data_IF_073901774375
#
_entry.id   IF_073901774375
#
_cell.length_a   1.000
_cell.length_b   1.000
_cell.length_c   1.000
_cell.angle_alpha   90.00
_cell.angle_beta   90.00
_cell.angle_gamma   90.00
#
_symmetry.space_group_name_H-M   'P 1'
#
loop_
_entity.id
_entity.type
_entity.pdbx_description
1 polymer ?
#
# COMPACT_ATOMS: atom_id res chain seq x y z
N UNK A 1 -2.50 -7.63 -29.93
CA UNK A 1 -3.07 -7.87 -29.32
C UNK A 1 -2.75 -9.65 -28.22
N UNK A 2 -2.04 -9.14 -26.95
CA UNK A 2 -1.74 -10.07 -26.12
C UNK A 2 -2.64 -11.19 -25.52
N UNK A 3 -2.86 -12.43 -25.92
CA UNK A 3 -3.52 -13.57 -25.49
C UNK A 3 -4.20 -13.79 -23.98
N UNK A 4 -5.31 -13.55 -23.72
CA UNK A 4 -5.58 -14.19 -21.90
C UNK A 4 -5.36 -15.50 -21.53
N UNK A 5 -3.79 -15.35 -20.82
CA UNK A 5 -2.96 -16.22 -20.17
C UNK A 5 -4.07 -16.68 -19.15
N UNK A 6 -5.39 -17.96 -19.55
CA UNK A 6 -5.95 -18.81 -18.89
C UNK A 6 -4.93 -19.95 -17.86
N UNK A 7 -5.82 -20.04 -16.68
CA UNK A 7 -4.31 -20.69 -15.32
C UNK A 7 -4.06 -22.16 -15.62
N UNK A 8 -3.51 -22.44 -16.64
CA UNK A 8 -2.04 -23.51 -17.08
C UNK A 8 -1.07 -22.57 -18.38
N UNK A 9 0.05 -22.41 -17.40
CA UNK A 9 1.31 -22.10 -17.93
C UNK A 9 1.73 -21.48 -18.89
N UNK A 10 1.15 -20.64 -19.20
CA UNK A 10 1.78 -19.57 -19.88
C UNK A 10 2.54 -18.77 -19.11
N UNK A 11 3.55 -17.95 -19.98
CA UNK A 11 4.67 -16.81 -19.38
C UNK A 11 4.10 -15.46 -19.07
N UNK A 12 3.65 -14.37 -17.87
CA UNK A 12 3.13 -13.33 -17.77
C UNK A 12 3.54 -12.50 -18.65
N UNK A 13 5.10 -12.75 -19.13
CA UNK A 13 5.17 -11.79 -20.36
C UNK A 13 5.52 -12.27 -21.24
N UNK A 14 5.36 -11.50 -22.43
CA UNK A 14 5.93 -12.18 -23.87
C UNK A 14 7.62 -11.45 -23.86
N UNK A 15 8.13 -12.74 -25.34
CA UNK A 15 9.14 -12.43 -25.26
C UNK A 15 10.25 -11.22 -25.65
N UNK A 16 9.37 -10.11 -26.38
CA UNK A 16 9.27 -8.81 -26.53
C UNK A 16 9.77 -8.40 -25.36
N UNK A 17 8.55 -8.25 -24.17
CA UNK A 17 8.68 -7.75 -22.43
C UNK A 17 9.79 -8.02 -22.18
N UNK A 18 9.89 -8.95 -21.79
CA UNK A 18 10.99 -10.10 -21.95
C UNK A 18 12.62 -9.63 -22.14
N UNK A 19 12.83 -9.36 -23.17
CA UNK A 19 14.12 -8.51 -23.99
C UNK A 19 14.39 -6.83 -23.58
N UNK A 20 12.91 -6.45 -23.21
CA UNK A 20 13.28 -5.15 -22.84
C UNK A 20 13.25 -4.69 -20.65
N UNK A 21 13.00 -5.94 -20.25
CA UNK A 21 12.97 -6.22 -19.09
C UNK A 21 14.59 -6.29 -18.54
N UNK A 22 15.45 -7.66 -19.37
CA UNK A 22 16.47 -8.03 -19.61
C UNK A 22 17.25 -6.80 -19.62
N UNK A 23 17.16 -6.00 -20.38
CA UNK A 23 17.71 -4.83 -21.18
C UNK A 23 18.08 -3.73 -20.16
N UNK A 24 16.95 -3.28 -19.43
CA UNK A 24 16.59 -2.54 -18.59
C UNK A 24 17.32 -2.66 -17.63
N UNK A 25 17.69 -4.21 -17.22
CA UNK A 25 18.61 -5.06 -16.03
C UNK A 25 19.47 -4.31 -16.28
N UNK A 26 20.28 -4.85 -17.15
CA UNK A 26 21.70 -4.60 -17.56
C UNK A 26 22.31 -3.51 -17.60
N UNK A 27 21.12 -2.22 -17.84
CA UNK A 27 21.43 -0.79 -17.27
C UNK A 27 21.32 -0.65 -16.25
N UNK A 28 20.79 -0.98 -15.22
CA UNK A 28 20.27 -0.54 -13.61
C UNK A 28 21.91 -1.04 -12.79
N UNK A 29 22.34 -2.97 -13.81
CA UNK A 29 23.62 -2.86 -13.31
C UNK A 29 24.72 -2.74 -14.00
N UNK A 30 24.63 -1.91 -14.73
CA UNK A 30 25.56 -1.22 -15.49
C UNK A 30 25.24 -0.07 -16.19
N UNK A 31 25.59 1.21 -15.59
CA UNK A 31 24.88 2.81 -16.33
C UNK A 31 24.93 2.91 -17.35
N UNK A 32 24.60 2.77 -18.11
CA UNK A 32 25.00 3.58 -19.80
C UNK A 32 23.98 4.00 -20.25
N UNK A 33 24.27 5.10 -21.14
CA UNK A 33 23.09 6.28 -21.89
C UNK A 33 22.25 4.88 -22.90
N UNK A 34 20.73 5.45 -22.80
CA UNK A 34 20.02 4.43 -23.17
C UNK A 34 19.57 5.39 -24.51
N UNK A 35 19.00 4.80 -25.24
CA UNK A 35 18.51 5.35 -26.29
C UNK A 35 16.90 5.80 -26.19
N UNK A 36 16.55 7.03 -27.03
CA UNK A 36 15.32 7.19 -26.53
C UNK A 36 13.96 6.32 -26.89
N UNK A 37 14.07 5.67 -28.06
CA UNK A 37 13.19 4.63 -28.11
C UNK A 37 13.69 3.15 -26.87
N UNK A 38 14.38 3.17 -26.63
CA UNK A 38 14.48 2.08 -25.37
C UNK A 38 13.65 2.64 -24.15
N UNK A 39 13.87 4.02 -23.71
CA UNK A 39 13.35 4.20 -22.26
C UNK A 39 11.85 4.64 -22.83
N UNK A 40 11.42 4.65 -23.99
CA UNK A 40 10.19 4.43 -24.09
C UNK A 40 9.27 3.18 -24.19
N UNK A 41 10.44 1.96 -24.70
CA UNK A 41 9.90 0.65 -24.14
C UNK A 41 10.25 0.40 -22.79
N UNK A 42 10.83 0.74 -22.16
CA UNK A 42 10.66 0.74 -20.98
C UNK A 42 9.37 1.29 -20.00
N UNK A 43 9.14 2.33 -19.93
CA UNK A 43 7.84 2.98 -19.67
C UNK A 43 6.63 2.42 -19.76
N UNK A 44 6.86 2.21 -21.08
CA UNK A 44 5.51 1.20 -21.94
C UNK A 44 5.26 0.13 -21.26
N UNK A 45 6.34 -0.94 -20.70
CA UNK A 45 6.22 -1.92 -20.15
C UNK A 45 5.83 -1.89 -18.63
N UNK A 46 6.22 -0.90 -17.67
CA UNK A 46 6.10 -0.45 -16.46
C UNK A 46 4.53 -0.10 -16.71
N UNK A 47 4.03 0.74 -17.69
CA UNK A 47 2.71 0.78 -17.73
C UNK A 47 1.89 -0.33 -18.09
N UNK A 48 2.23 -1.10 -19.03
CA UNK A 48 1.63 -2.35 -18.56
C UNK A 48 1.57 -3.09 -17.10
N UNK A 49 2.83 -3.57 -16.59
CA UNK A 49 3.00 -3.84 -14.98
C UNK A 49 1.90 -3.27 -14.25
N UNK A 50 2.24 -2.00 -14.59
CA UNK A 50 1.46 -1.23 -13.27
C UNK A 50 -0.32 -1.63 -13.50
N UNK A 51 -0.66 -1.71 -15.00
CA UNK A 51 -1.82 -1.69 -14.88
C UNK A 51 -2.37 -3.38 -14.99
N UNK A 52 -1.40 -4.29 -14.85
CA UNK A 52 -1.42 -5.79 -14.38
C UNK A 52 -1.98 -6.02 -13.23
N UNK A 53 -1.06 -5.45 -11.85
CA UNK A 53 -1.40 -5.06 -10.40
C UNK A 53 -2.77 -4.20 -9.97
N UNK A 54 -2.92 -3.28 -10.98
CA UNK A 54 -4.29 -2.55 -11.09
C UNK A 54 -5.06 -3.95 -11.06
N UNK A 55 -5.18 -4.08 -11.68
CA UNK A 55 -6.63 -5.69 -12.33
C UNK A 55 -5.97 -6.85 -11.35
N UNK A 56 -5.13 -6.99 -10.98
CA UNK A 56 -4.66 -8.13 -10.00
C UNK A 56 -5.72 -7.77 -8.66
N UNK A 57 -4.91 -6.36 -7.77
CA UNK A 57 -6.00 -5.62 -7.27
C UNK A 57 -7.13 -5.45 -7.09
N UNK A 58 -7.60 -5.74 -7.84
CA UNK A 58 -9.06 -5.35 -8.58
C UNK A 58 -10.08 -6.83 -8.13
N UNK A 59 -9.65 -8.08 -9.13
CA UNK A 59 -9.93 -9.22 -8.68
C UNK A 59 -9.51 -10.02 -7.35
N UNK A 60 -8.67 -9.20 -6.57
CA UNK A 60 -8.40 -9.81 -5.27
C UNK A 60 -9.69 -9.23 -4.14
N UNK A 61 -9.60 -7.63 -4.42
CA UNK A 61 -10.58 -7.30 -3.68
C UNK A 61 -12.20 -8.01 -4.30
N UNK A 62 -12.16 -8.31 -5.56
CA UNK A 62 -13.62 -9.64 -5.57
C UNK A 62 -13.80 -10.35 -4.99
N UNK A 63 -12.83 -11.18 -4.78
CA UNK A 63 -12.21 -12.58 -4.23
C UNK A 63 -12.75 -12.39 -2.67
N UNK A 64 -12.10 -11.34 -1.90
CA UNK A 64 -12.19 -11.16 -0.86
C UNK A 64 -13.19 -10.86 -0.18
N UNK A 65 -14.71 -10.13 -1.21
CA UNK A 65 -16.19 -9.63 -1.07
C UNK A 65 -16.60 -10.63 -1.21
N UNK A 66 -16.58 -11.32 -1.53
CA UNK A 66 -16.94 -13.03 -2.17
C UNK A 66 -16.67 -13.66 -0.94
N UNK A 67 -15.17 -13.87 -0.48
CA UNK A 67 -14.91 -15.00 1.14
C UNK A 67 -16.12 -14.40 1.90
N UNK A 68 -16.52 -12.97 2.47
CA UNK A 68 -16.58 -12.69 3.22
C UNK A 68 -18.23 -13.09 2.91
N UNK A 69 -18.93 -12.97 1.69
CA UNK A 69 -20.57 -12.85 1.46
C UNK A 69 -20.50 -14.34 2.24
N UNK A 70 -19.88 -15.73 1.35
CA UNK A 70 -19.79 -17.20 1.44
C UNK A 70 -19.76 -17.60 3.09
N UNK A 71 -19.04 -16.38 3.86
CA UNK A 71 -18.83 -16.67 4.78
C UNK A 71 -19.81 -16.29 5.94
N UNK A 72 -20.71 -15.01 5.75
CA UNK A 72 -22.34 -14.65 6.15
C UNK A 72 -23.50 -15.07 5.91
N UNK A 73 -22.75 -16.13 5.07
CA UNK A 73 -23.73 -17.33 4.46
C UNK A 73 -23.82 -18.55 5.04
N UNK A 74 -23.12 -18.81 6.16
CA UNK A 74 -22.49 -20.21 6.62
C UNK A 74 -23.89 -20.67 7.73
N UNK A 75 -24.12 -21.90 7.78
CA UNK A 75 -23.40 -23.40 7.24
C UNK A 75 -23.62 -23.69 6.43
N UNK A 76 -24.58 -22.64 5.44
CA UNK A 76 -24.98 -23.35 4.36
C UNK A 76 -24.42 -22.80 2.84
N UNK A 77 -23.48 -22.45 2.81
CA UNK A 77 -22.42 -21.95 1.97
C UNK A 77 -20.67 -22.63 2.10
N UNK A 78 -21.29 -23.73 3.31
CA UNK A 78 -19.87 -24.10 3.44
C UNK A 78 -18.54 -24.81 1.88
N UNK A 79 -19.49 -25.67 1.23
CA UNK A 79 -18.38 -26.16 0.44
C UNK A 79 -17.79 -24.70 -0.75
N UNK A 80 -18.96 -23.80 -1.01
CA UNK A 80 -18.20 -22.77 -1.86
C UNK A 80 -17.40 -21.61 -0.67
N UNK A 81 -17.24 -21.51 0.27
CA UNK A 81 -16.67 -20.77 1.01
C UNK A 81 -15.15 -21.61 1.25
N UNK A 82 -15.36 -22.67 1.80
CA UNK A 82 -14.02 -23.96 1.52
C UNK A 82 -13.31 -24.30 0.55
N UNK A 83 -13.48 -23.99 -1.04
CA UNK A 83 -13.17 -23.84 -2.16
C UNK A 83 -12.64 -22.45 -2.87
N UNK A 84 -13.56 -21.36 -2.22
CA UNK A 84 -12.81 -20.09 -2.19
C UNK A 84 -11.38 -19.86 -1.35
N UNK A 85 -11.83 -20.38 -0.06
CA UNK A 85 -10.13 -20.15 0.66
C UNK A 85 -9.65 -20.59 0.28
N UNK A 86 -9.53 -22.27 -0.26
CA UNK A 86 -8.30 -22.69 -0.69
C UNK A 86 -7.76 -21.64 -1.92
N UNK A 87 -8.30 -21.66 -2.81
CA UNK A 87 -7.82 -20.38 -4.36
C UNK A 87 -7.62 -19.39 -3.86
N UNK A 88 -7.61 -18.74 -2.62
CA UNK A 88 -7.13 -17.45 -2.11
C UNK A 88 -5.66 -17.36 -1.73
N UNK A 89 -5.75 -18.99 -0.47
CA UNK A 89 -5.00 -19.24 0.54
C UNK A 89 -3.63 -19.60 -0.51
N UNK A 90 -4.12 -20.23 -1.92
CA UNK A 90 -2.87 -20.48 -2.84
C UNK A 90 -2.35 -19.01 -3.41
N UNK A 91 -3.07 -18.08 -3.62
CA UNK A 91 -2.99 -16.56 -4.19
C UNK A 91 -1.64 -15.52 -3.05
N UNK A 92 -1.59 -16.33 -2.02
CA UNK A 92 -1.35 -15.55 -0.88
C UNK A 92 -2.11 -14.93 -0.13
N UNK A 93 -3.04 -15.16 0.46
CA UNK A 93 -3.76 -14.75 1.14
C UNK A 93 -3.57 -15.01 2.88
N UNK A 94 -3.47 -14.04 3.34
CA UNK A 94 -3.65 -13.67 5.63
C UNK A 94 -4.62 -14.22 5.60
N UNK A 95 -5.10 -15.42 5.97
CA UNK A 95 -6.19 -15.89 6.82
C UNK A 95 -6.61 -14.79 8.07
N UNK A 96 -7.89 -14.29 8.24
CA UNK A 96 -8.39 -13.37 9.33
C UNK A 96 -9.22 -14.26 10.48
N UNK A 97 -8.72 -13.72 11.35
CA UNK A 97 -9.64 -14.24 12.69
C UNK A 97 -10.72 -14.87 12.61
N UNK A 98 -11.77 -14.46 11.97
CA UNK A 98 -13.04 -14.53 11.34
C UNK A 98 -13.36 -15.67 10.34
N UNK A 99 -11.73 -15.86 9.79
CA UNK A 99 -11.99 -16.91 8.49
C UNK A 99 -11.60 -18.66 9.85
N UNK A 100 -10.51 -18.23 10.95
CA UNK A 100 -10.31 -19.28 11.89
C UNK A 100 -11.60 -19.58 12.67
N UNK A 101 -12.48 -18.44 13.06
CA UNK A 101 -13.50 -18.92 13.63
C UNK A 101 -14.29 -19.79 12.78
N UNK A 102 -15.21 -19.63 11.36
CA UNK A 102 -15.62 -19.88 10.67
C UNK A 102 -15.31 -21.80 10.04
N UNK A 103 -14.02 -21.58 10.18
CA UNK A 103 -13.04 -23.04 9.93
C UNK A 103 -13.38 -23.89 11.61
N UNK A 104 -13.49 -23.37 12.59
CA UNK A 104 -13.52 -24.00 14.03
C UNK A 104 -15.43 -24.26 14.13
N UNK A 105 -16.00 -23.55 13.29
CA UNK A 105 -17.75 -23.85 13.44
C UNK A 105 -17.82 -24.92 12.17
N UNK A 106 -16.89 -25.20 11.25
CA UNK A 106 -16.83 -26.31 10.57
C UNK A 106 -16.16 -27.68 10.83
N UNK A 107 -15.86 -27.53 11.82
CA UNK A 107 -14.54 -28.55 12.12
C UNK A 107 -14.98 -29.76 11.97
N UNK A 108 -16.55 -30.65 11.99
CA UNK A 108 -16.70 -31.25 11.60
C UNK A 108 -16.29 -32.14 9.75
N UNK A 109 -16.37 -31.42 9.20
CA UNK A 109 -16.02 -31.54 8.21
C UNK A 109 -14.09 -31.61 7.77
N UNK A 110 -13.77 -32.94 7.22
CA UNK A 110 -12.34 -33.27 7.23
C UNK A 110 -11.31 -31.80 6.19
N UNK A 111 -12.13 -31.32 5.46
CA UNK A 111 -11.49 -30.45 4.64
C UNK A 111 -11.30 -29.02 5.63
N UNK A 112 -12.39 -29.10 5.98
CA UNK A 112 -12.08 -27.56 6.85
C UNK A 112 -11.04 -27.95 8.13
N UNK A 113 -11.01 -28.70 8.79
CA UNK A 113 -10.14 -29.20 9.93
C UNK A 113 -8.88 -29.17 9.33
N UNK A 114 -8.68 -29.80 8.14
CA UNK A 114 -6.77 -29.18 7.40
C UNK A 114 -6.61 -27.81 6.98
N UNK A 115 -8.24 -27.21 6.43
CA UNK A 115 -7.44 -25.54 6.17
C UNK A 115 -7.38 -25.26 7.74
N UNK A 116 -7.64 -25.92 9.09
CA UNK A 116 -7.71 -24.59 10.00
C UNK A 116 -6.06 -24.74 10.30
N UNK A 117 -5.66 -25.76 10.44
CA UNK A 117 -4.38 -26.33 10.81
C UNK A 117 -3.23 -25.20 9.61
N UNK A 118 -3.72 -25.09 8.13
CA UNK A 118 -2.72 -24.44 7.59
C UNK A 118 -2.97 -23.32 7.77
N UNK A 119 -4.05 -22.36 7.86
CA UNK A 119 -4.39 -21.16 8.23
C UNK A 119 -3.73 -20.95 9.71
N UNK A 120 -3.72 -21.69 10.54
CA UNK A 120 -3.21 -21.16 12.03
C UNK A 120 -1.41 -20.89 11.84
N UNK A 121 -1.13 -22.17 10.93
CA UNK A 121 0.52 -21.81 10.64
C UNK A 121 0.74 -20.51 9.94
N UNK A 122 0.05 -20.60 8.94
CA UNK A 122 0.15 -19.28 8.06
C UNK A 122 0.13 -17.52 9.10
N UNK A 123 -1.40 -17.46 10.10
CA UNK A 123 -1.44 -17.01 10.71
C UNK A 123 -0.48 -15.98 11.53
N UNK A 124 0.29 -17.51 12.08
CA UNK A 124 1.59 -17.64 12.83
C UNK A 124 2.47 -16.97 11.95
N UNK A 125 3.14 -17.48 11.03
CA UNK A 125 4.29 -16.68 10.91
C UNK A 125 4.03 -15.45 10.16
N UNK A 126 2.92 -14.61 9.62
CA UNK A 126 2.52 -13.41 9.04
C UNK A 126 2.24 -12.90 11.00
N UNK A 127 1.98 -12.79 11.74
CA UNK A 127 2.25 -12.68 13.16
C UNK A 127 3.84 -12.22 13.10
N UNK A 128 4.68 -13.51 13.47
CA UNK A 128 6.06 -13.58 13.03
C UNK A 128 6.80 -12.34 12.36
N UNK A 129 6.20 -12.34 11.23
CA UNK A 129 7.14 -11.42 10.43
C UNK A 129 6.82 -10.15 11.18
N UNK A 130 5.68 -10.05 10.98
CA UNK A 130 5.20 -8.46 11.38
C UNK A 130 5.77 -7.91 12.61
N UNK A 131 6.28 -9.00 13.76
CA UNK A 131 7.44 -8.87 14.97
C UNK A 131 8.30 -8.43 14.51
N UNK A 132 9.24 -9.31 13.82
CA UNK A 132 10.70 -9.07 13.49
C UNK A 132 11.23 -7.67 12.32
N UNK A 133 9.49 -6.84 11.92
CA UNK A 133 9.84 -6.21 10.99
C UNK A 133 9.66 -4.73 12.20
N UNK A 134 9.07 -5.15 12.97
CA UNK A 134 9.02 -3.95 14.25
C UNK A 134 9.90 -3.50 15.39
N UNK A 135 10.66 -4.98 15.24
CA UNK A 135 12.15 -4.73 16.02
C UNK A 135 13.38 -4.14 15.27
N UNK A 136 13.77 -2.52 15.85
CA UNK A 136 15.10 -2.17 14.85
C UNK A 136 16.06 -3.42 15.04
N UNK A 137 15.97 -3.83 13.30
CA UNK A 137 17.29 -4.41 12.98
C UNK A 137 18.53 -3.47 13.57
N UNK A 138 19.79 -4.30 14.18
CA UNK A 138 20.98 -3.83 14.57
C UNK A 138 21.06 -3.01 13.51
N UNK A 139 22.03 -1.50 13.43
CA UNK A 139 21.87 -0.24 12.82
C UNK A 139 23.49 -0.69 12.43
N UNK A 140 23.91 -1.52 11.25
CA UNK A 140 24.59 -1.11 10.40
C UNK A 140 24.75 -0.01 9.80
N UNK A 141 26.05 0.87 10.38
CA UNK A 141 26.79 2.32 10.78
C UNK A 141 26.80 2.43 9.50
N UNK A 142 26.03 3.34 8.43
CA UNK A 142 25.99 3.45 7.35
C UNK A 142 27.69 3.89 7.27
N UNK A 143 28.60 3.45 6.38
CA UNK A 143 29.93 4.00 6.08
C UNK A 143 29.48 4.85 5.00
N UNK A 144 30.13 6.05 5.37
CA UNK A 144 30.05 7.75 4.48
C UNK A 144 30.65 6.97 3.24
N UNK A 145 30.38 7.14 2.20
CA UNK A 145 30.72 7.45 0.87
C UNK A 145 31.77 8.24 0.87
N UNK A 146 32.96 7.88 0.63
CA UNK A 146 34.03 9.14 0.55
C UNK A 146 33.67 10.07 -0.81
N UNK A 147 33.60 11.07 -0.63
CA UNK A 147 32.88 11.89 -1.70
C UNK A 147 32.08 13.01 -1.01
N UNK A 148 31.63 12.98 -0.06
CA UNK A 148 30.77 14.56 0.99
C UNK A 148 31.31 14.96 1.65
N UNK A 149 32.32 15.70 1.34
CA UNK A 149 33.25 16.85 2.05
C UNK A 149 32.84 18.54 1.15
N UNK A 150 32.02 19.35 1.28
CA UNK A 150 31.72 20.47 1.21
C UNK A 150 33.30 21.21 1.74
N UNK A 151 33.87 21.64 1.00
CA UNK A 151 35.26 22.41 1.77
C UNK A 151 34.98 23.54 3.16
N UNK A 152 35.30 22.86 3.81
CA UNK A 152 35.23 24.10 4.79
C UNK A 152 36.59 24.10 5.47
N UNK A 153 37.08 25.71 5.49
CA UNK A 153 38.49 25.96 5.52
C UNK A 153 38.88 25.62 6.98
N UNK A 154 40.60 25.73 7.18
CA UNK A 154 41.16 25.57 8.00
C UNK A 154 41.23 26.03 9.87
N UNK A 155 40.78 25.35 10.93
CA UNK A 155 41.13 26.20 12.06
C UNK A 155 41.96 26.62 12.75
N UNK A 156 42.23 28.41 13.00
CA UNK A 156 43.19 28.87 13.48
C UNK A 156 42.92 29.27 15.11
N UNK A 157 44.03 29.31 16.02
CA UNK A 157 43.28 28.95 17.46
C UNK A 157 42.90 30.13 18.39
N UNK A 158 41.92 29.73 19.13
CA UNK A 158 41.70 30.78 20.46
C UNK A 158 41.69 31.93 20.70
N UNK A 159 40.91 32.77 20.75
CA UNK A 159 40.70 33.95 22.08
C UNK A 159 39.72 33.55 22.73
N UNK A 160 39.73 33.72 24.00
CA UNK A 160 38.21 33.54 24.97
C UNK A 160 37.21 34.46 24.94
N UNK A 161 35.93 33.56 25.26
CA UNK A 161 34.79 34.24 25.08
C UNK A 161 34.49 35.12 26.05
N UNK A 162 33.95 36.60 26.19
CA UNK A 162 33.37 37.42 27.07
C UNK A 162 31.87 36.96 26.86
N UNK A 163 31.55 36.98 28.06
CA UNK A 163 30.35 36.57 28.47
C UNK A 163 28.95 37.89 28.25
N UNK A 164 28.10 38.01 27.45
CA UNK A 164 26.88 38.48 27.29
C UNK A 164 25.37 38.09 27.42
N UNK A 165 24.20 38.21 27.57
CA UNK A 165 23.11 37.81 28.80
C UNK A 165 22.71 36.75 27.64
N UNK A 166 22.10 35.91 28.52
CA UNK A 166 21.13 34.97 27.86
C UNK A 166 19.79 35.44 27.14
N UNK A 167 19.42 34.92 26.25
CA UNK A 167 17.89 35.32 26.28
C UNK A 167 16.84 34.71 26.74
N UNK A 168 16.08 35.91 27.25
CA UNK A 168 15.24 35.15 28.52
C UNK A 168 14.02 34.02 27.67
N UNK A 169 13.93 33.30 28.31
CA UNK A 169 12.93 32.17 27.54
C UNK A 169 11.36 33.13 27.97
N UNK A 170 10.36 32.51 27.25
CA UNK A 170 9.31 33.36 26.83
C UNK A 170 8.37 32.75 28.37
N UNK A 171 7.32 33.36 29.18
CA UNK A 171 6.94 32.87 29.77
C UNK A 171 5.73 32.68 29.00
N UNK A 172 4.80 31.74 29.91
CA UNK A 172 3.25 31.49 29.33
C UNK A 172 2.52 32.62 29.84
N UNK A 173 1.93 33.54 29.03
CA UNK A 173 1.01 34.20 29.56
C UNK A 173 -0.48 33.74 29.99
N UNK A 174 -1.29 34.39 30.84
CA UNK A 174 -2.41 34.06 31.41
C UNK A 174 -3.71 34.72 30.06
N UNK A 175 -4.66 33.93 29.67
CA UNK A 175 -5.13 34.49 29.00
C UNK A 175 -6.29 35.58 29.23
N UNK A 176 -6.55 36.23 28.32
CA UNK A 176 -7.04 37.73 28.32
C UNK A 176 -8.64 37.60 27.80
N UNK A 177 -9.16 38.19 28.70
CA UNK A 177 -10.62 37.90 28.52
C UNK A 177 -11.07 39.09 27.68
N UNK A 178 -10.98 38.96 26.29
CA UNK A 178 -11.87 40.22 25.98
C UNK A 178 -12.11 39.60 24.15
N UNK A 179 -12.70 39.12 23.77
CA UNK A 179 -12.86 38.34 22.76
C UNK A 179 -14.31 37.56 22.68
N UNK A 180 -15.12 38.70 22.05
CA UNK A 180 -16.86 37.29 22.19
C UNK A 180 -16.72 36.11 20.81
N UNK A 181 -17.19 35.58 21.58
CA UNK A 181 -17.29 33.87 20.86
C UNK A 181 -17.91 34.50 19.72
N UNK A 182 -17.97 34.12 18.42
CA UNK A 182 -18.90 34.44 17.50
C UNK A 182 -19.89 33.29 17.33
N UNK A 183 -21.00 33.42 17.46
CA UNK A 183 -22.52 32.30 17.52
C UNK A 183 -22.44 32.03 16.16
N UNK A 184 -22.83 30.52 17.10
CA UNK A 184 -23.15 29.66 15.49
C UNK A 184 -23.72 29.95 14.03
N UNK A 185 -24.42 31.26 14.05
CA UNK A 185 -25.52 31.63 12.76
C UNK A 185 -24.10 32.14 11.83
N UNK A 186 -22.75 32.78 12.09
CA UNK A 186 -22.04 33.02 10.97
C UNK A 186 -21.23 32.25 10.80
N UNK A 187 -21.06 30.77 11.27
CA UNK A 187 -20.38 29.63 10.59
C UNK A 187 -21.11 28.80 9.42
N UNK A 188 -22.20 28.96 9.85
CA UNK A 188 -23.55 28.46 8.34
C UNK A 188 -23.85 29.31 7.73
N UNK A 189 -23.69 29.89 6.25
CA UNK A 189 -24.53 30.57 5.27
C UNK A 189 -25.92 29.80 5.15
N UNK A 190 -27.12 30.64 4.64
CA UNK A 190 -27.63 29.44 4.67
C UNK A 190 -28.13 29.08 3.17
N UNK A 191 -28.21 27.97 3.09
CA UNK A 191 -28.61 26.82 1.94
C UNK A 191 -29.41 27.97 0.36
N UNK A 192 -28.55 28.07 -0.62
CA UNK A 192 -29.16 28.63 -1.45
C UNK A 192 -30.16 27.52 -2.48
N UNK A 193 -31.20 27.27 -2.43
CA UNK A 193 -32.00 26.57 -2.86
C UNK A 193 -31.73 26.20 -4.35
N UNK A 194 -31.77 24.93 -4.87
CA UNK A 194 -31.64 24.92 -6.65
C UNK A 194 -32.25 25.39 -6.85
N UNK A 195 -32.69 25.68 -8.30
CA UNK A 195 -33.15 26.25 -9.08
C UNK A 195 -33.92 25.22 -9.97
N UNK A 196 -34.81 25.37 -10.26
CA UNK A 196 -36.09 24.34 -11.47
C UNK A 196 -34.87 24.22 -12.55
N UNK A 197 -34.91 23.03 -12.93
CA UNK A 197 -34.85 22.71 -14.66
C UNK A 197 -35.05 23.67 -15.62
N UNK A 198 -34.71 23.74 -16.49
CA UNK A 198 -35.15 24.59 -17.64
C UNK A 198 -36.63 24.14 -18.76
N UNK A 199 -37.50 23.98 -18.78
CA UNK A 199 -38.19 23.31 -19.94
C UNK A 199 -38.02 23.16 -21.26
N UNK A 200 -37.97 21.86 -21.50
CA UNK A 200 -37.85 20.90 -22.69
C UNK A 200 -38.92 21.52 -23.76
N UNK A 201 -38.46 22.85 -24.46
CA UNK A 201 -38.76 22.67 -25.90
C UNK A 201 -39.01 21.80 -26.76
N UNK A 202 -40.46 21.18 -26.94
CA UNK A 202 -40.16 20.66 -28.18
C UNK A 202 -40.06 21.40 -29.56
N UNK A 203 -39.75 20.99 -30.35
CA UNK A 203 -39.61 21.27 -31.86
C UNK A 203 -40.40 20.30 -31.79
N UNK A 204 -41.38 20.23 -32.79
CA UNK A 204 -41.71 19.45 -34.34
C UNK A 204 -41.24 19.24 -35.40
#
# INVERSE_FOLDING_TARGET
MPTPYGSRGGMAFSADELRVLRRALAVALHPAPLADADVHDCLRLAGSVDEAVREANRLRAFLLADLARYRTALPGSAPGYLELLQDALAAGYDPTPDDLAALRGLRALPVAAALLERCRRLAENSVRARLAAVTPGPRTRLLALPGGRAAAQDPKPRTQPKSEPAPARPQPKAPRPDRPIPTPGEVFPPRRKPLPPPAARAAG
#
